data_IF_199157840155
#
_entry.id   IF_199157840155
#
_cell.length_a   1.000
_cell.length_b   1.000
_cell.length_c   1.000
_cell.angle_alpha   90.00
_cell.angle_beta   90.00
_cell.angle_gamma   90.00
#
_symmetry.space_group_name_H-M   'P 1'
#
loop_
_entity.id
_entity.type
_entity.pdbx_description
1 polymer ?
#
# COMPACT_ATOMS: atom_id res chain seq x y z
N UNK A 1 -1.04 13.01 -9.75
CA UNK A 1 -2.39 12.20 -10.22
C UNK A 1 -2.53 10.79 -11.34
N UNK A 2 -1.13 10.51 -11.65
CA UNK A 2 -0.93 9.58 -12.76
C UNK A 2 -0.89 8.50 -12.17
N UNK A 3 -0.13 8.68 -10.76
CA UNK A 3 -0.27 7.41 -9.55
C UNK A 3 -1.76 6.74 -9.62
N UNK A 4 -2.42 7.65 -8.87
CA UNK A 4 -3.68 7.49 -8.42
C UNK A 4 -4.55 6.69 -9.48
N UNK A 5 -4.36 7.33 -10.56
CA UNK A 5 -5.20 6.45 -11.98
C UNK A 5 -4.77 5.00 -12.19
N UNK A 6 -3.44 5.24 -12.33
CA UNK A 6 -2.57 3.45 -12.42
C UNK A 6 -3.22 3.33 -11.20
N UNK A 7 -3.13 3.26 -9.87
CA UNK A 7 -3.41 2.20 -8.97
C UNK A 7 -4.97 1.96 -8.90
N UNK A 8 -5.72 2.94 -9.01
CA UNK A 8 -7.13 3.00 -9.30
C UNK A 8 -7.77 1.54 -10.52
N UNK A 9 -6.73 2.37 -11.29
CA UNK A 9 -6.98 0.70 -12.63
C UNK A 9 -6.66 -0.37 -12.40
N UNK A 10 -5.38 -0.75 -11.86
CA UNK A 10 -5.13 -1.74 -10.86
C UNK A 10 -6.19 -2.64 -10.28
N UNK A 11 -6.96 -1.84 -9.19
CA UNK A 11 -7.78 -1.99 -8.04
C UNK A 11 -8.60 -2.37 -8.73
N UNK A 12 -9.25 -1.88 -9.53
CA UNK A 12 -10.42 -2.31 -10.22
C UNK A 12 -9.97 -3.80 -11.41
N UNK A 13 -9.40 -3.80 -11.94
CA UNK A 13 -9.00 -5.30 -12.51
C UNK A 13 -8.73 -6.07 -11.81
N UNK A 14 -8.05 -6.15 -10.80
CA UNK A 14 -8.67 -7.40 -9.59
C UNK A 14 -9.67 -7.08 -8.31
N UNK A 15 -10.28 -6.57 -8.69
CA UNK A 15 -11.77 -6.18 -7.86
C UNK A 15 -12.69 -7.40 -7.35
N UNK A 16 -12.36 -8.15 -8.61
CA UNK A 16 -13.51 -9.30 -8.70
C UNK A 16 -13.17 -10.58 -8.46
N UNK A 17 -11.15 -10.47 -8.56
CA UNK A 17 -10.74 -12.15 -7.83
C UNK A 17 -10.86 -12.24 -6.27
N UNK A 18 -10.59 -13.94 -6.18
CA UNK A 18 -10.67 -14.05 -4.48
C UNK A 18 -10.00 -12.92 -3.79
N UNK A 19 -10.42 -12.77 -2.98
CA UNK A 19 -9.62 -11.69 -1.78
C UNK A 19 -8.55 -11.70 -1.59
N UNK A 20 -8.27 -13.13 -1.17
CA UNK A 20 -6.68 -13.23 -0.74
C UNK A 20 -6.14 -13.07 -2.11
N UNK A 21 -5.90 -13.35 -3.38
CA UNK A 21 -5.33 -13.35 -4.33
C UNK A 21 -5.71 -11.82 -4.92
N UNK A 22 -6.54 -10.98 -4.68
CA UNK A 22 -6.88 -9.85 -4.85
C UNK A 22 -5.97 -8.56 -4.04
N UNK A 23 -5.52 -8.96 -2.70
CA UNK A 23 -4.83 -8.22 -1.67
C UNK A 23 -3.34 -8.88 -2.63
N UNK A 24 -2.86 -10.03 -2.54
CA UNK A 24 -1.60 -10.58 -2.92
C UNK A 24 -1.15 -9.49 -4.45
N UNK A 25 -2.00 -9.78 -5.17
CA UNK A 25 -2.10 -8.89 -6.48
C UNK A 25 -1.45 -7.63 -6.38
N UNK A 26 -2.22 -6.78 -5.44
CA UNK A 26 -2.34 -5.71 -4.94
C UNK A 26 -0.66 -5.36 -4.05
N UNK A 27 -0.26 -5.62 -3.42
CA UNK A 27 0.55 -6.24 -2.85
C UNK A 27 1.88 -6.07 -3.51
N UNK A 28 2.03 -6.92 -4.46
CA UNK A 28 2.72 -7.36 -5.73
C UNK A 28 2.61 -5.82 -6.48
N UNK A 29 2.06 -5.29 -7.07
CA UNK A 29 1.41 -3.87 -7.95
C UNK A 29 2.22 -3.12 -7.21
N UNK A 30 2.02 -2.85 -6.09
CA UNK A 30 2.25 -1.32 -5.34
C UNK A 30 3.92 -1.43 -4.93
N UNK A 31 4.63 -3.07 -4.53
CA UNK A 31 5.96 -3.29 -4.46
C UNK A 31 6.49 -2.98 -5.70
N UNK A 32 6.23 -3.47 -6.87
CA UNK A 32 6.82 -3.51 -7.78
C UNK A 32 6.84 -1.71 -8.43
N UNK A 33 6.02 -1.19 -8.93
CA UNK A 33 5.75 0.17 -8.64
C UNK A 33 6.80 1.19 -7.74
N UNK A 34 7.15 0.69 -6.58
CA UNK A 34 8.08 1.64 -5.91
C UNK A 34 8.98 1.44 -6.71
N UNK A 35 10.17 0.69 -7.46
CA UNK A 35 11.22 0.32 -7.60
C UNK A 35 11.82 0.72 -8.74
N UNK A 36 10.77 1.55 -9.86
CA UNK A 36 10.59 1.63 -11.21
C UNK A 36 10.53 3.65 -10.98
N UNK A 37 9.91 3.94 -10.15
CA UNK A 37 9.91 5.27 -10.45
C UNK A 37 10.68 6.06 -9.27
N UNK A 38 12.29 6.55 -9.49
CA UNK A 38 12.67 7.24 -8.68
C UNK A 38 12.04 8.63 -8.26
N UNK A 39 11.37 9.46 -9.35
CA UNK A 39 10.95 10.65 -9.67
C UNK A 39 9.74 11.17 -8.93
N UNK A 40 8.49 9.95 -8.42
CA UNK A 40 7.63 9.77 -8.09
C UNK A 40 7.94 9.69 -7.05
N UNK A 41 8.60 9.04 -6.15
CA UNK A 41 8.95 8.58 -5.00
C UNK A 41 9.75 10.08 -4.49
N UNK A 42 10.55 11.00 -5.04
CA UNK A 42 11.52 12.18 -4.91
C UNK A 42 10.49 12.80 -4.41
N UNK A 43 9.11 13.12 -5.36
CA UNK A 43 8.44 13.85 -5.57
C UNK A 43 7.27 14.08 -4.16
N UNK A 44 6.73 12.63 -3.98
CA UNK A 44 5.89 12.47 -2.75
C UNK A 44 6.82 12.17 -1.09
N UNK A 45 8.04 11.77 -1.68
CA UNK A 45 8.78 12.66 0.04
C UNK A 45 9.02 13.84 0.03
N UNK A 46 9.24 14.66 -1.16
CA UNK A 46 9.31 16.37 -0.71
C UNK A 46 7.68 16.42 -0.49
N UNK A 47 6.12 16.13 -0.73
CA UNK A 47 5.17 16.42 -0.58
C UNK A 47 4.84 16.17 1.04
N UNK A 48 5.69 15.08 1.44
CA UNK A 48 5.62 14.56 2.73
C UNK A 48 6.41 15.49 3.77
N UNK A 49 7.24 15.59 3.45
CA UNK A 49 8.48 17.34 3.73
C UNK A 49 7.65 18.65 4.36
N UNK A 50 7.04 18.17 2.86
CA UNK A 50 6.11 19.93 3.10
C UNK A 50 5.18 20.15 3.42
N UNK A 51 4.64 19.09 4.14
CA UNK A 51 3.28 18.83 4.82
C UNK A 51 3.33 19.01 5.90
N UNK A 52 5.01 18.57 6.47
CA UNK A 52 5.29 19.26 8.16
C UNK A 52 4.87 20.36 8.48
N UNK A 53 5.20 21.27 6.95
CA UNK A 53 5.25 23.07 7.18
C UNK A 53 3.88 24.05 6.62
N UNK A 54 3.23 23.02 5.95
CA UNK A 54 2.06 23.60 4.90
C UNK A 54 1.11 22.59 5.22
N UNK A 55 -0.27 23.58 6.18
CA UNK A 55 -1.77 22.73 6.43
C UNK A 55 -2.02 22.76 5.45
N UNK A 56 -2.04 23.34 4.17
CA UNK A 56 -3.22 22.60 3.03
C UNK A 56 -2.67 21.33 2.55
N UNK A 57 -0.99 20.91 2.04
CA UNK A 57 -0.60 19.94 1.57
C UNK A 57 -0.85 18.87 2.41
N UNK A 58 -0.80 19.41 4.11
CA UNK A 58 -0.63 18.15 4.99
C UNK A 58 -2.51 17.77 5.23
N UNK A 59 -3.53 18.40 4.87
CA UNK A 59 -4.87 18.33 4.70
C UNK A 59 -4.75 17.63 3.62
N UNK A 60 -4.28 17.66 1.86
CA UNK A 60 -4.53 16.98 1.07
C UNK A 60 -3.71 15.57 1.51
N UNK A 61 -2.98 15.43 2.09
CA UNK A 61 -2.06 14.32 2.30
C UNK A 61 -2.92 13.21 3.32
N UNK A 62 -3.25 13.59 4.00
CA UNK A 62 -4.77 13.00 5.33
C UNK A 62 -5.30 12.96 4.34
N UNK A 63 -6.23 13.45 3.37
CA UNK A 63 -7.53 13.26 2.53
C UNK A 63 -6.72 11.90 1.34
N UNK A 64 -5.93 11.65 1.02
CA UNK A 64 -4.78 11.06 -0.25
C UNK A 64 -4.75 9.67 0.86
N UNK A 65 -4.36 9.63 1.88
CA UNK A 65 -3.86 8.33 3.04
C UNK A 65 -5.16 7.68 3.31
N UNK A 66 -6.54 8.77 3.38
CA UNK A 66 -7.47 7.96 4.36
C UNK A 66 -8.33 7.54 3.35
N UNK A 67 -8.46 7.58 2.00
CA UNK A 67 -9.02 6.82 0.99
C UNK A 67 -7.98 5.91 0.52
N UNK A 68 -6.99 5.83 0.29
CA UNK A 68 -6.16 4.27 0.12
C UNK A 68 -6.60 3.94 1.54
N UNK A 69 -6.14 3.61 2.63
CA UNK A 69 -6.70 2.93 3.59
C UNK A 69 -8.05 2.38 3.80
N UNK A 70 -8.92 3.03 3.31
CA UNK A 70 -10.46 3.07 3.57
C UNK A 70 -10.54 1.29 2.19
N UNK A 71 -10.10 2.14 1.44
CA UNK A 71 -9.67 0.89 -0.12
C UNK A 71 -9.37 -0.41 0.40
N UNK A 72 -8.17 -0.36 1.09
CA UNK A 72 -7.40 -1.68 1.12
C UNK A 72 -8.25 -2.09 2.67
N UNK A 73 -8.67 -1.38 3.93
CA UNK A 73 -9.88 -1.89 4.71
C UNK A 73 -10.96 -2.80 3.66
N UNK A 74 -11.75 -2.26 3.03
CA UNK A 74 -12.83 -2.87 1.79
C UNK A 74 -12.11 -4.48 1.92
N UNK A 75 -11.15 -4.56 1.29
CA UNK A 75 -10.28 -5.47 0.82
C UNK A 75 -10.51 -6.21 1.86
N UNK A 76 -9.85 -6.24 3.15
CA UNK A 76 -9.24 -6.64 3.86
C UNK A 76 -10.90 -7.48 4.36
N UNK A 77 -11.78 -6.82 4.56
CA UNK A 77 -13.19 -6.71 5.01
C UNK A 77 -13.68 -8.20 4.07
N UNK A 78 -13.52 -8.33 3.09
CA UNK A 78 -13.66 -9.54 2.00
C UNK A 78 -13.02 -10.66 2.70
N UNK A 79 -11.78 -10.17 2.74
CA UNK A 79 -11.07 -11.46 3.25
C UNK A 79 -11.23 -11.96 4.90
N UNK A 80 -11.71 -10.93 5.76
CA UNK A 80 -11.64 -11.62 7.43
C UNK A 80 -12.82 -11.21 7.44
N UNK A 81 -13.88 -11.16 6.86
CA UNK A 81 -14.81 -10.79 7.57
C UNK A 81 -15.65 -9.97 8.75
N UNK A 82 -14.31 -9.75 9.12
CA UNK A 82 -14.79 -8.84 10.70
C UNK A 82 -13.74 -7.53 10.31
N UNK A 83 -14.94 -6.30 10.71
CA UNK A 83 -14.78 -5.42 10.43
C UNK A 83 -13.13 -4.40 11.15
N UNK A 84 -13.34 -5.04 12.55
CA UNK A 84 -11.96 -4.76 13.44
C UNK A 84 -10.68 -5.19 12.97
N UNK A 85 -11.05 -5.67 12.14
CA UNK A 85 -9.73 -6.68 12.22
C UNK A 85 -9.21 -6.08 10.60
N UNK A 86 -9.94 -6.12 9.59
CA UNK A 86 -9.89 -5.36 8.74
C UNK A 86 -9.10 -4.04 8.78
N UNK A 87 -9.78 -3.34 9.65
CA UNK A 87 -9.04 -1.81 9.81
C UNK A 87 -7.42 -2.35 10.37
N UNK A 88 -7.36 -2.82 11.06
CA UNK A 88 -5.57 -3.16 11.63
C UNK A 88 -5.01 -3.47 10.81
N UNK A 89 -5.63 -4.47 9.97
CA UNK A 89 -4.64 -5.03 9.04
C UNK A 89 -4.25 -3.67 7.95
N UNK A 90 -5.90 -3.18 7.55
CA UNK A 90 -5.53 -2.28 6.12
C UNK A 90 -4.37 -1.11 6.24
N UNK A 91 -4.59 -0.61 8.04
CA UNK A 91 -3.19 0.10 9.03
C UNK A 91 -1.47 -0.35 8.36
N UNK A 92 -2.01 -1.59 9.10
CA UNK A 92 -0.39 -2.10 8.33
C UNK A 92 0.06 -2.63 6.93
N UNK A 93 -0.89 -2.62 6.49
CA UNK A 93 -0.94 -3.30 5.71
C UNK A 93 -0.58 -1.67 4.57
N UNK A 94 -0.81 -0.78 4.58
CA UNK A 94 -0.38 0.48 4.22
C UNK A 94 1.11 1.25 4.61
N UNK A 95 1.36 1.06 5.89
CA UNK A 95 2.54 1.36 6.52
C UNK A 95 3.19 0.71 6.11
N UNK A 96 3.57 -0.80 5.85
CA UNK A 96 4.18 -1.37 5.13
C UNK A 96 4.53 -0.90 3.43
N UNK A 97 3.46 -0.80 2.72
CA UNK A 97 4.22 0.04 1.20
C UNK A 97 4.81 0.84 1.68
N UNK A 98 4.38 1.51 2.32
CA UNK A 98 4.59 3.34 1.93
C UNK A 98 5.85 3.36 2.84
N UNK A 99 6.27 2.73 3.91
CA UNK A 99 7.29 2.44 4.53
C UNK A 99 8.48 1.90 2.97
N UNK A 100 8.01 0.49 2.69
CA UNK A 100 8.97 0.39 1.79
C UNK A 100 9.44 1.16 0.59
N UNK A 101 8.28 1.62 -0.27
CA UNK A 101 8.78 2.77 -0.83
C UNK A 101 9.51 3.85 -0.84
N UNK A 102 9.21 4.25 0.59
CA UNK A 102 10.44 4.93 0.95
C UNK A 102 11.91 4.99 1.25
N UNK A 103 11.87 3.63 2.22
CA UNK A 103 13.17 2.82 2.92
C UNK A 103 14.10 1.93 2.25
N UNK A 104 12.99 1.05 1.52
CA UNK A 104 13.80 -0.11 0.36
C UNK A 104 14.01 0.91 -1.11
N UNK A 105 13.54 2.22 -1.14
CA UNK A 105 14.21 2.16 -3.06
C UNK A 105 15.39 3.18 -2.85
N UNK A 106 16.32 2.98 -1.92
CA UNK A 106 17.91 3.88 -2.36
C UNK A 106 18.72 2.81 -2.88
N UNK A 107 19.30 3.14 -3.51
CA UNK A 107 20.41 2.22 -4.43
C UNK A 107 21.19 1.21 -3.31
N UNK A 108 21.44 1.72 -1.96
CA UNK A 108 22.00 1.00 -0.96
C UNK A 108 21.11 -0.13 -0.70
N UNK A 109 19.99 -0.39 -0.84
CA UNK A 109 19.17 -1.08 -0.13
C UNK A 109 19.40 -2.70 -0.55
N UNK A 110 19.38 -3.90 0.05
CA UNK A 110 19.53 -5.03 -0.08
C UNK A 110 18.53 -5.50 -1.25
N UNK A 111 18.83 -6.20 -2.17
CA UNK A 111 17.99 -6.37 -3.19
C UNK A 111 16.87 -7.22 -2.43
N UNK A 112 17.27 -7.61 -1.80
CA UNK A 112 15.88 -9.18 -0.90
C UNK A 112 15.10 -8.66 0.01
N UNK A 113 15.46 -6.80 0.00
CA UNK A 113 14.49 -6.76 0.95
C UNK A 113 13.04 -6.31 0.80
N UNK A 114 12.49 -6.35 -0.03
CA UNK A 114 11.32 -6.01 -1.16
C UNK A 114 10.73 -7.80 -0.87
N UNK A 115 11.67 -8.57 -1.26
CA UNK A 115 10.80 -9.96 -1.25
C UNK A 115 10.81 -10.67 0.06
N UNK A 116 11.73 -9.91 0.97
CA UNK A 116 11.44 -10.45 2.14
C UNK A 116 10.15 -9.61 3.12
N UNK A 117 10.15 -8.61 2.72
CA UNK A 117 8.80 -7.68 3.12
C UNK A 117 7.44 -8.21 2.45
N UNK A 118 7.38 -8.74 1.32
CA UNK A 118 6.79 -9.51 0.07
C UNK A 118 5.92 -10.51 1.25
N UNK A 119 6.99 -11.18 1.30
CA UNK A 119 6.57 -12.65 2.16
C UNK A 119 5.89 -12.65 3.67
N UNK A 120 6.63 -11.54 4.57
CA UNK A 120 5.96 -11.16 5.62
C UNK A 120 4.44 -10.67 5.53
N UNK A 121 4.57 -9.85 4.65
CA UNK A 121 3.19 -9.25 4.41
C UNK A 121 1.94 -10.86 3.89
N UNK A 122 2.40 -11.49 2.95
CA UNK A 122 1.90 -12.21 2.70
C UNK A 122 1.58 -13.05 3.43
N UNK A 123 2.21 -13.36 4.37
CA UNK A 123 2.01 -15.02 5.13
C UNK A 123 1.20 -14.51 6.48
N UNK A 124 1.49 -13.08 7.23
CA UNK A 124 0.85 -12.82 8.73
C UNK A 124 -0.35 -12.12 8.15
N UNK A 125 -0.15 -11.04 7.14
CA UNK A 125 -1.67 -9.81 7.05
C UNK A 125 -2.62 -10.71 6.01
N UNK A 126 -2.13 -11.15 5.18
CA UNK A 126 -3.26 -11.91 4.07
C UNK A 126 -3.42 -13.08 4.16
N UNK A 127 -2.81 -14.01 4.10
CA UNK A 127 -3.09 -15.59 4.91
C UNK A 127 -3.50 -15.97 5.99
N UNK A 128 -2.35 -15.73 6.85
CA UNK A 128 -2.92 -15.56 8.10
C UNK A 128 -3.70 -15.21 9.00
N UNK A 129 -4.76 -14.43 8.01
CA UNK A 129 -6.22 -13.94 8.21
C UNK A 129 -7.38 -14.11 7.08
N UNK A 130 -6.38 -15.38 6.22
CA UNK A 130 -8.11 -15.70 5.39
C UNK A 130 -9.02 -16.37 6.02
N UNK A 131 -10.25 -16.51 5.39
CA UNK A 131 -11.53 -17.12 6.02
C UNK A 131 -11.26 -18.52 5.48
N UNK A 132 -11.59 -19.39 6.92
CA UNK A 132 -11.45 -20.82 6.36
C UNK A 132 -12.38 -21.49 5.40
#
# INVERSE_FOLDING_TARGET
>A
RGHEVELNRDLQLVSEADPQVDLERLLEAALAHAGTDLENMRFELALRGLGRRDPGVAKLLVEVDAARMALFESKFLRLTGNPNTAEELAVLFYLAIVGSNQALSRPTSPPQAKEYLKGIVTRYLIRGHAKA
#
